data_IF_484528604916
#
_entry.id   IF_484528604916
#
_cell.length_a   1.000
_cell.length_b   1.000
_cell.length_c   1.000
_cell.angle_alpha   90.00
_cell.angle_beta   90.00
_cell.angle_gamma   90.00
#
_symmetry.space_group_name_H-M   'P 1'
#
loop_
_entity.id
_entity.type
_entity.pdbx_description
1 polymer ?
#
# COMPACT_ATOMS: atom_id res chain seq x y z
N UNK A 1 -35.82 25.04 15.02
CA UNK A 1 -34.25 25.80 14.84
C UNK A 1 -33.94 24.84 16.08
N UNK A 2 -32.52 24.18 15.73
CA UNK A 2 -31.90 24.16 14.94
C UNK A 2 -31.46 23.33 13.90
N UNK A 3 -31.70 23.45 12.71
CA UNK A 3 -31.07 22.39 11.81
C UNK A 3 -29.87 22.52 11.49
N UNK A 4 -28.87 21.71 12.20
CA UNK A 4 -27.30 22.20 11.72
C UNK A 4 -27.15 21.41 10.57
N UNK A 5 -26.90 22.27 9.60
CA UNK A 5 -26.16 22.03 8.69
C UNK A 5 -24.68 21.16 9.03
N UNK A 6 -24.66 19.86 8.61
CA UNK A 6 -23.52 19.21 8.19
C UNK A 6 -22.39 20.39 7.45
N UNK A 7 -21.26 20.87 7.70
CA UNK A 7 -20.56 21.62 6.96
C UNK A 7 -20.22 20.93 5.99
N UNK A 8 -20.31 20.32 4.80
CA UNK A 8 -19.97 19.67 3.56
C UNK A 8 -18.31 20.40 3.93
N UNK A 9 -17.14 19.25 4.10
CA UNK A 9 -16.05 19.11 3.83
C UNK A 9 -15.53 19.72 2.28
N UNK A 10 -15.21 20.97 2.29
CA UNK A 10 -15.07 21.24 0.78
C UNK A 10 -14.11 20.14 -0.13
N UNK A 11 -14.32 20.24 -1.55
CA UNK A 11 -13.57 19.42 -1.76
C UNK A 11 -12.03 19.47 -1.98
N UNK A 12 -11.01 18.25 -1.86
CA UNK A 12 -9.86 18.43 -1.84
C UNK A 12 -9.34 19.42 -3.49
N UNK A 13 -8.28 19.96 -3.28
CA UNK A 13 -7.70 20.47 -5.07
C UNK A 13 -6.89 19.11 -5.22
N UNK A 14 -6.76 18.36 -6.68
CA UNK A 14 -6.44 17.87 -6.89
C UNK A 14 -5.64 17.72 -8.28
N UNK A 15 -4.49 17.57 -7.94
CA UNK A 15 -2.98 18.51 -9.15
C UNK A 15 -2.28 17.13 -10.14
N UNK A 16 -2.52 16.87 -11.15
CA UNK A 16 -1.62 15.87 -11.61
C UNK A 16 -0.05 16.32 -11.99
N UNK A 17 0.82 15.58 -11.82
CA UNK A 17 2.21 15.70 -11.96
C UNK A 17 2.55 14.50 -13.08
N UNK A 18 3.20 15.07 -14.38
CA UNK A 18 3.85 14.23 -15.14
C UNK A 18 5.06 13.38 -14.34
N UNK A 19 5.08 12.21 -13.98
CA UNK A 19 6.76 11.40 -13.68
C UNK A 19 7.58 10.68 -14.47
N UNK A 20 6.27 10.19 -15.95
CA UNK A 20 7.17 9.67 -17.14
C UNK A 20 6.14 9.55 -18.08
N UNK A 21 7.09 9.10 -19.18
CA UNK A 21 5.81 8.53 -20.18
C UNK A 21 4.58 7.16 -20.09
N UNK A 22 3.43 7.09 -20.51
CA UNK A 22 2.69 6.44 -20.26
C UNK A 22 3.04 4.98 -19.93
N UNK A 23 4.01 4.56 -20.71
CA UNK A 23 4.70 3.16 -21.04
C UNK A 23 5.48 2.52 -19.93
N UNK A 24 5.64 3.73 -18.90
CA UNK A 24 6.73 3.56 -17.41
C UNK A 24 5.53 2.57 -16.32
N UNK A 25 4.70 3.11 -16.40
CA UNK A 25 3.56 2.23 -15.28
C UNK A 25 4.07 2.76 -13.81
N UNK A 26 4.22 4.03 -13.34
CA UNK A 26 4.14 3.99 -11.57
C UNK A 26 3.63 3.46 -10.98
N UNK A 27 3.59 2.46 -9.68
CA UNK A 27 3.25 1.61 -9.24
C UNK A 27 2.54 2.08 -7.95
N UNK A 28 3.77 1.44 -6.66
CA UNK A 28 4.12 1.82 -5.71
C UNK A 28 4.41 3.59 -5.58
N UNK A 29 4.25 3.98 -4.56
CA UNK A 29 4.65 5.25 -4.17
C UNK A 29 5.09 5.64 -2.64
N UNK A 30 6.04 6.15 -2.57
CA UNK A 30 6.38 6.45 -0.88
C UNK A 30 7.11 7.69 -0.51
N UNK A 31 7.07 8.21 0.55
CA UNK A 31 7.57 9.37 1.25
C UNK A 31 9.02 8.45 1.80
N UNK A 32 10.42 9.65 1.10
CA UNK A 32 11.24 8.63 1.49
C UNK A 32 12.00 9.91 2.78
N UNK A 33 13.20 9.13 3.41
CA UNK A 33 13.38 9.94 4.49
C UNK A 33 13.95 11.31 4.08
N UNK A 34 14.27 11.54 3.18
CA UNK A 34 14.48 13.00 2.35
C UNK A 34 13.85 13.88 1.95
N UNK A 35 12.41 13.88 1.78
CA UNK A 35 11.06 14.65 1.93
C UNK A 35 11.00 14.36 0.64
N UNK A 36 11.66 13.51 -0.10
CA UNK A 36 11.23 13.46 -1.79
C UNK A 36 10.11 12.25 -1.74
N UNK A 37 9.59 11.96 -2.68
CA UNK A 37 8.60 10.80 -2.96
C UNK A 37 9.40 10.39 -4.00
N UNK A 38 9.20 9.16 -3.54
CA UNK A 38 9.86 7.69 -4.45
C UNK A 38 9.03 7.01 -5.27
N UNK A 39 8.83 6.39 -6.25
CA UNK A 39 7.91 5.87 -6.88
C UNK A 39 8.97 4.62 -7.54
N UNK A 40 8.33 3.20 -7.71
CA UNK A 40 8.25 2.21 -8.46
C UNK A 40 7.85 2.52 -10.30
N UNK A 41 8.71 2.37 -11.09
CA UNK A 41 8.11 2.18 -12.41
C UNK A 41 7.84 0.59 -13.05
N UNK A 42 6.60 0.34 -12.73
CA UNK A 42 6.56 -0.89 -12.93
C UNK A 42 6.80 -2.20 -14.38
N UNK A 43 6.87 -1.22 -15.01
CA UNK A 43 7.14 -1.37 -16.42
C UNK A 43 8.30 -1.09 -17.37
N UNK A 44 9.00 -0.23 -16.41
CA UNK A 44 10.55 0.03 -17.01
C UNK A 44 11.43 -0.01 -15.44
N UNK A 45 11.82 -1.09 -15.17
CA UNK A 45 13.28 -1.76 -13.97
C UNK A 45 13.91 -0.33 -13.27
N UNK A 46 13.33 0.51 -13.05
CA UNK A 46 13.89 1.83 -12.70
C UNK A 46 12.98 2.32 -11.48
N UNK A 47 13.71 3.40 -10.52
CA UNK A 47 13.16 3.95 -9.57
C UNK A 47 13.06 5.59 -9.71
N UNK A 48 11.99 5.72 -9.49
CA UNK A 48 11.84 7.59 -9.72
C UNK A 48 11.63 8.39 -8.25
N UNK A 49 12.69 9.09 -8.09
CA UNK A 49 12.56 10.32 -6.81
C UNK A 49 12.20 11.84 -7.44
N UNK A 50 10.67 11.88 -7.13
CA UNK A 50 10.40 13.34 -7.38
C UNK A 50 10.37 14.41 -6.31
N UNK A 51 10.96 15.35 -6.29
CA UNK A 51 10.92 16.44 -5.12
C UNK A 51 9.43 17.55 -4.88
N UNK A 52 9.32 17.96 -3.65
CA UNK A 52 8.22 18.67 -4.51
C UNK A 52 8.59 20.12 -4.55
N UNK A 53 9.16 20.74 -4.87
CA UNK A 53 9.95 21.49 -5.99
C UNK A 53 10.04 21.29 -7.42
N UNK A 54 9.63 20.23 -7.94
CA UNK A 54 9.25 19.53 -9.22
C UNK A 54 10.29 18.68 -9.90
N UNK A 55 11.97 18.63 -9.14
CA UNK A 55 12.74 18.24 -9.74
C UNK A 55 12.52 16.52 -9.83
N UNK A 56 12.90 15.73 -10.89
CA UNK A 56 12.68 14.37 -11.05
C UNK A 56 14.06 13.90 -11.51
N UNK A 57 14.18 12.53 -10.70
CA UNK A 57 15.32 11.42 -11.20
C UNK A 57 15.15 10.34 -11.14
N UNK A 58 15.63 9.33 -12.42
CA UNK A 58 15.10 8.43 -12.54
C UNK A 58 16.71 7.71 -12.33
N UNK A 59 16.45 6.28 -11.54
CA UNK A 59 17.61 5.79 -11.40
C UNK A 59 17.22 3.93 -12.07
N UNK A 60 18.34 3.84 -13.10
CA UNK A 60 17.92 2.33 -13.53
C UNK A 60 18.03 0.76 -12.58
N UNK A 61 17.61 0.03 -12.49
CA UNK A 61 17.74 -1.13 -12.08
C UNK A 61 18.57 -1.89 -12.61
N UNK A 62 19.52 -3.30 -12.20
CA UNK A 62 20.36 -3.84 -12.73
C UNK A 62 19.76 -4.75 -14.00
N UNK A 63 18.23 -4.84 -14.00
CA UNK A 63 16.64 -5.31 -14.62
C UNK A 63 16.06 -4.69 -14.95
N UNK A 64 16.15 -4.51 -16.71
CA UNK A 64 15.05 -3.79 -16.97
C UNK A 64 13.83 -4.51 -16.91
N UNK A 65 13.50 -5.57 -16.44
CA UNK A 65 12.35 -6.42 -16.61
C UNK A 65 12.16 -6.86 -15.20
N UNK A 66 12.69 -6.51 -14.06
CA UNK A 66 12.07 -6.87 -13.01
C UNK A 66 10.78 -6.64 -12.12
N UNK A 67 10.41 -5.75 -12.89
CA UNK A 67 8.85 -5.38 -12.25
C UNK A 67 9.37 -5.31 -10.68
N UNK A 68 9.69 -3.81 -10.69
CA UNK A 68 9.57 -2.99 -9.32
C UNK A 68 8.05 -2.21 -9.07
N UNK A 69 7.75 -2.98 -7.76
CA UNK A 69 6.12 -3.33 -7.14
C UNK A 69 5.90 -2.16 -6.16
N UNK A 70 6.04 -2.38 -5.31
CA UNK A 70 6.00 -1.70 -3.77
C UNK A 70 6.83 -1.27 -3.14
N UNK A 71 7.41 0.00 -2.60
CA UNK A 71 8.26 0.57 -1.98
C UNK A 71 8.26 1.45 -1.22
N UNK A 72 8.44 1.22 0.25
CA UNK A 72 8.66 1.68 1.34
C UNK A 72 10.17 2.06 1.73
N UNK A 73 9.92 3.11 3.12
CA UNK A 73 11.47 3.29 3.69
C UNK A 73 11.57 2.26 4.67
N UNK A 74 12.58 2.03 4.46
CA UNK A 74 13.63 1.15 6.04
C UNK A 74 13.77 1.92 7.01
N UNK A 75 14.07 0.75 8.00
CA UNK A 75 14.40 1.19 9.32
C UNK A 75 16.05 2.00 9.45
N UNK A 76 16.71 1.59 7.81
CA UNK A 76 18.37 2.37 7.76
C UNK A 76 18.27 3.20 7.19
N UNK A 77 17.20 4.06 6.47
CA UNK A 77 17.10 5.35 6.21
C UNK A 77 16.86 5.37 4.59
N UNK A 78 17.18 3.49 3.96
CA UNK A 78 16.99 3.76 2.66
C UNK A 78 15.84 3.44 2.46
N UNK A 79 14.76 3.22 0.75
CA UNK A 79 14.14 3.20 0.24
C UNK A 79 13.93 1.51 -0.18
N UNK A 80 13.06 0.51 0.55
CA UNK A 80 13.19 -0.95 -0.06
C UNK A 80 12.25 -0.89 -0.73
N UNK A 81 11.97 -1.91 -1.77
CA UNK A 81 11.19 -2.09 -2.67
C UNK A 81 10.86 -3.73 -2.93
N UNK A 82 9.82 -4.11 -3.58
CA UNK A 82 10.00 -5.57 -4.44
C UNK A 82 10.51 -5.68 -5.66
N UNK A 83 10.70 -6.85 -6.32
CA UNK A 83 10.99 -7.22 -7.52
C UNK A 83 10.36 -8.06 -8.02
N UNK A 84 8.93 -8.41 -8.60
CA UNK A 84 8.17 -9.15 -8.97
C UNK A 84 8.74 -10.46 -9.83
N UNK A 85 8.96 -9.97 -10.94
CA UNK A 85 9.36 -11.18 -11.81
C UNK A 85 10.91 -11.46 -12.09
N UNK A 86 11.78 -11.40 -10.75
CA UNK A 86 12.71 -11.96 -11.12
C UNK A 86 13.44 -12.18 -9.38
N UNK A 87 12.21 -11.90 -8.53
CA UNK A 87 12.13 -12.88 -7.43
C UNK A 87 13.33 -12.24 -6.44
N UNK A 88 13.23 -10.79 -5.85
CA UNK A 88 14.52 -10.45 -5.72
C UNK A 88 13.70 -9.33 -4.70
N UNK A 89 14.54 -8.66 -3.81
CA UNK A 89 13.89 -7.38 -2.75
C UNK A 89 15.21 -6.16 -2.58
N UNK A 90 14.55 -4.80 -3.04
CA UNK A 90 15.48 -4.43 -4.13
C UNK A 90 15.89 -3.29 -2.93
N UNK A 91 16.98 -2.42 -2.93
CA UNK A 91 17.12 -1.18 -1.62
C UNK A 91 17.78 -0.65 -2.52
N UNK A 92 17.39 1.03 -2.25
CA UNK A 92 17.83 1.85 -2.74
C UNK A 92 18.24 3.11 -2.22
N UNK A 93 19.80 3.51 -2.34
CA UNK A 93 19.68 4.58 -1.03
C UNK A 93 18.94 6.28 -1.92
N UNK A 94 19.59 6.95 -1.01
CA UNK A 94 18.84 8.76 -1.25
C UNK A 94 19.60 8.82 -2.36
N UNK A 95 20.65 8.93 -2.26
CA UNK A 95 21.64 9.33 -3.29
C UNK A 95 21.76 8.21 -5.17
N UNK A 96 20.69 7.32 -4.56
CA UNK A 96 20.50 6.10 -5.90
C UNK A 96 21.27 5.22 -6.38
N UNK A 97 22.23 4.90 -4.93
CA UNK A 97 22.70 3.91 -5.12
C UNK A 97 21.99 2.28 -5.00
N UNK A 98 21.91 1.35 -5.55
CA UNK A 98 20.77 0.43 -5.50
C UNK A 98 21.55 -0.92 -5.81
N UNK A 99 20.78 -1.90 -4.59
CA UNK A 99 21.06 -3.19 -4.74
C UNK A 99 19.87 -4.18 -4.60
N UNK A 100 20.42 -5.27 -4.56
CA UNK A 100 18.94 -6.35 -4.46
C UNK A 100 19.44 -7.58 -3.87
N UNK A 101 18.69 -8.50 -3.27
CA UNK A 101 18.67 -9.63 -2.63
C UNK A 101 17.77 -10.52 -3.04
N UNK A 102 18.41 -11.56 -3.71
CA UNK A 102 17.70 -12.88 -4.01
C UNK A 102 16.64 -13.90 -2.93
N UNK A 103 15.43 -13.44 -3.24
CA UNK A 103 14.38 -14.32 -2.21
C UNK A 103 15.00 -15.62 -2.66
N UNK A 104 15.11 -16.42 -1.34
CA UNK A 104 15.65 -18.30 -1.15
C UNK A 104 14.82 -19.31 -2.07
N UNK A 105 13.44 -19.03 -1.67
CA UNK A 105 12.50 -19.47 -2.16
C UNK A 105 12.54 -19.53 -4.02
N UNK A 106 12.22 -19.94 -5.15
CA UNK A 106 12.39 -20.13 -5.77
C UNK A 106 10.93 -19.58 -6.53
N UNK A 107 10.19 -18.48 -7.47
CA UNK A 107 9.05 -18.39 -8.29
C UNK A 107 8.55 -17.32 -6.84
N UNK A 108 8.81 -17.06 -5.97
CA UNK A 108 8.13 -16.86 -4.76
C UNK A 108 7.34 -15.09 -5.39
N UNK A 109 8.03 -14.81 -5.98
CA UNK A 109 6.90 -13.73 -6.69
C UNK A 109 6.26 -12.26 -5.24
N UNK A 110 7.80 -11.68 -4.98
CA UNK A 110 7.45 -10.71 -3.68
C UNK A 110 6.60 -9.64 -4.07
N UNK A 111 5.96 -8.57 -3.10
CA UNK A 111 4.86 -8.07 -3.56
C UNK A 111 4.99 -7.26 -2.47
N UNK A 112 4.33 -7.00 -1.44
CA UNK A 112 4.04 -6.45 -0.49
C UNK A 112 5.34 -5.96 0.15
N UNK A 113 5.51 -4.77 1.16
CA UNK A 113 6.80 -4.51 1.49
C UNK A 113 6.61 -3.27 2.66
N UNK A 114 7.41 -3.68 3.80
CA UNK A 114 6.79 -2.59 5.07
C UNK A 114 7.79 -2.68 5.60
N UNK A 115 8.73 -1.98 6.58
CA UNK A 115 9.76 -1.93 7.84
C UNK A 115 8.96 -2.45 8.80
N UNK A 116 9.40 -3.29 9.82
CA UNK A 116 8.97 -4.29 10.98
C UNK A 116 9.24 -3.67 12.43
N UNK A 117 8.51 -4.02 13.47
CA UNK A 117 9.03 -3.44 14.49
C UNK A 117 10.18 -3.68 15.46
N UNK A 118 10.96 -4.66 14.48
CA UNK A 118 12.25 -5.51 15.02
C UNK A 118 13.08 -5.01 14.51
N UNK A 119 12.94 -3.92 13.61
CA UNK A 119 14.31 -3.37 12.89
C UNK A 119 14.72 -3.96 11.63
N UNK A 120 14.05 -5.12 10.90
CA UNK A 120 13.76 -5.28 9.19
C UNK A 120 12.80 -4.73 8.35
N UNK A 121 13.07 -5.27 7.26
CA UNK A 121 11.99 -5.56 6.41
C UNK A 121 11.32 -6.40 6.07
N UNK A 122 9.83 -6.54 6.57
CA UNK A 122 8.80 -7.66 5.87
C UNK A 122 8.38 -7.39 4.40
N UNK A 123 7.94 -8.54 4.39
CA UNK A 123 7.43 -8.92 2.88
C UNK A 123 6.51 -9.59 2.66
N UNK A 124 5.77 -10.13 1.67
CA UNK A 124 5.03 -10.97 1.21
C UNK A 124 5.36 -11.69 -0.33
N UNK A 125 5.01 -13.28 -0.50
CA UNK A 125 5.37 -13.90 -1.24
C UNK A 125 3.84 -14.21 -1.95
N UNK A 126 3.78 -13.99 -2.92
CA UNK A 126 2.51 -13.62 -3.22
C UNK A 126 2.23 -15.82 -4.06
N UNK A 127 3.28 -15.82 -4.62
CA UNK A 127 3.41 -17.30 -5.33
C UNK A 127 3.17 -18.21 -4.73
N UNK A 128 3.75 -18.18 -3.11
CA UNK A 128 4.48 -19.14 -2.80
C UNK A 128 3.87 -19.74 -0.86
N UNK A 129 2.97 -18.72 -0.80
CA UNK A 129 2.18 -18.46 0.82
C UNK A 129 2.93 -18.27 2.06
N UNK A 130 4.19 -17.39 1.91
CA UNK A 130 5.13 -16.99 2.66
C UNK A 130 5.11 -15.57 3.27
N UNK A 131 5.46 -15.20 4.02
CA UNK A 131 5.95 -14.02 4.51
C UNK A 131 7.50 -14.29 4.70
N UNK A 132 8.51 -12.88 3.78
CA UNK A 132 9.92 -12.88 3.87
C UNK A 132 10.07 -12.00 5.25
N UNK A 133 11.14 -11.76 5.74
CA UNK A 133 12.11 -10.62 6.50
C UNK A 133 13.58 -11.04 6.25
N UNK A 134 13.61 -9.55 5.68
CA UNK A 134 14.89 -9.22 5.45
C UNK A 134 15.54 -8.14 6.22
N UNK A 135 17.26 -8.24 7.12
CA UNK A 135 17.86 -7.57 7.73
C UNK A 135 18.45 -6.84 7.08
N UNK A 136 18.71 -5.11 7.34
CA UNK A 136 19.68 -4.69 6.46
C UNK A 136 21.08 -4.98 5.88
N UNK A 137 21.81 -5.99 6.29
CA UNK A 137 22.86 -6.83 6.06
C UNK A 137 22.44 -7.93 4.58
N UNK A 138 21.06 -7.76 4.49
CA UNK A 138 20.81 -8.68 3.40
C UNK A 138 20.29 -10.14 3.51
N UNK A 139 20.01 -10.51 5.02
CA UNK A 139 19.57 -12.03 5.58
C UNK A 139 18.01 -11.92 5.41
N UNK A 140 17.49 -13.35 4.32
CA UNK A 140 16.94 -13.66 4.38
C UNK A 140 16.11 -14.33 5.01
N UNK A 141 15.02 -14.94 6.24
CA UNK A 141 14.29 -15.51 6.44
C UNK A 141 12.63 -15.80 6.02
N UNK A 142 12.13 -16.88 5.80
CA UNK A 142 10.54 -16.82 5.11
C UNK A 142 9.70 -17.94 6.65
N UNK A 143 8.63 -17.24 6.33
CA UNK A 143 7.83 -17.96 7.18
C UNK A 143 6.55 -18.90 6.48
N UNK A 144 6.43 -19.72 6.30
CA UNK A 144 5.38 -20.74 5.35
C UNK A 144 3.60 -20.21 6.14
N UNK A 145 3.09 -19.81 5.97
CA UNK A 145 1.82 -19.09 6.14
C UNK A 145 0.80 -20.70 6.07
N UNK A 146 -0.06 -21.07 7.10
CA UNK A 146 -0.86 -21.88 7.51
C UNK A 146 -1.98 -22.43 6.15
N UNK A 147 -1.78 -21.55 4.99
CA UNK A 147 -3.17 -21.76 4.29
C UNK A 147 -2.74 -22.47 2.57
N UNK A 148 -3.31 -22.51 1.77
CA UNK A 148 -2.82 -23.21 0.09
C UNK A 148 -3.21 -22.01 -0.30
N UNK A 149 -2.96 -21.60 -1.33
CA UNK A 149 -3.20 -20.25 -2.71
C UNK A 149 -3.92 -19.20 -1.99
N UNK A 150 -3.11 -19.05 -0.56
CA UNK A 150 -3.67 -17.74 0.00
C UNK A 150 -3.44 -16.47 -0.78
N UNK A 151 -2.51 -16.52 -1.55
CA UNK A 151 -2.15 -15.06 -2.34
C UNK A 151 -2.18 -14.14 -1.28
N UNK A 152 -0.97 -13.87 -0.32
CA UNK A 152 -0.54 -13.02 0.89
C UNK A 152 -0.19 -11.38 -0.03
N UNK A 153 -0.75 -10.47 -0.16
CA UNK A 153 -0.77 -9.49 -1.02
C UNK A 153 -0.24 -8.00 -0.21
N UNK A 154 -0.84 -7.02 -0.02
CA UNK A 154 -0.24 -6.29 1.14
C UNK A 154 0.59 -6.81 2.61
N UNK A 155 0.85 -5.60 3.21
CA UNK A 155 1.56 -6.10 4.50
C UNK A 155 2.04 -4.49 5.27
N UNK A 156 1.57 -4.30 6.45
CA UNK A 156 1.63 -3.36 6.93
C UNK A 156 2.19 -3.80 8.52
N UNK A 157 2.95 -3.09 9.19
CA UNK A 157 3.29 -3.31 10.78
C UNK A 157 1.72 -2.69 11.99
N UNK A 158 1.05 -3.46 12.27
CA UNK A 158 0.55 -3.13 13.61
C UNK A 158 0.89 -2.76 14.66
N UNK A 159 -0.61 -1.89 15.61
CA UNK A 159 0.17 -1.17 16.79
C UNK A 159 0.07 -2.43 17.81
N UNK A 160 0.10 -3.71 17.53
CA UNK A 160 0.39 -4.67 18.48
C UNK A 160 1.90 -5.39 18.46
N UNK A 161 2.53 -5.02 17.64
CA UNK A 161 4.38 -5.49 17.39
C UNK A 161 3.97 -6.69 16.63
N UNK A 162 3.13 -6.62 16.35
CA UNK A 162 3.28 -7.64 15.04
C UNK A 162 3.19 -7.33 13.33
N UNK A 163 2.82 -8.16 12.16
CA UNK A 163 2.60 -7.60 10.86
C UNK A 163 1.53 -8.17 10.62
N UNK A 164 0.80 -7.13 9.90
CA UNK A 164 -0.93 -7.47 9.21
C UNK A 164 -0.59 -7.66 8.31
N UNK A 165 -1.64 -8.81 6.63
CA UNK A 165 -1.22 -8.92 5.76
C UNK A 165 -2.64 -8.98 4.80
N UNK A 166 -3.34 -9.27 3.97
CA UNK A 166 -3.85 -9.50 3.13
C UNK A 166 -3.77 -10.55 2.65
N UNK A 167 -4.68 -11.61 2.52
CA UNK A 167 -4.58 -13.12 2.03
C UNK A 167 -5.91 -12.99 0.68
N UNK A 168 -5.29 -12.46 -0.28
CA UNK A 168 -6.46 -11.52 -1.55
C UNK A 168 -7.66 -13.21 -1.62
N UNK A 169 -6.61 -14.13 -2.01
CA UNK A 169 -7.61 -15.73 -2.55
C UNK A 169 -7.89 -16.62 -1.13
N UNK A 170 -7.67 -16.15 -0.01
CA UNK A 170 -8.00 -17.01 0.88
C UNK A 170 -9.23 -16.09 1.79
N UNK A 171 -9.52 -15.09 1.51
CA UNK A 171 -10.77 -14.00 1.95
C UNK A 171 -10.39 -13.68 3.31
N UNK A 172 -9.27 -13.16 4.01
CA UNK A 172 -8.48 -12.97 4.87
C UNK A 172 -7.74 -12.18 5.10
N UNK A 173 -7.70 -11.95 6.61
CA UNK A 173 -6.39 -10.84 6.98
C UNK A 173 -5.75 -11.69 7.59
N UNK A 174 -4.20 -11.99 7.49
CA UNK A 174 -3.17 -12.58 8.27
C UNK A 174 -2.35 -12.43 9.54
N UNK A 175 -2.04 -12.18 10.12
CA UNK A 175 -1.31 -11.62 11.52
C UNK A 175 0.13 -12.88 11.27
N UNK A 176 1.27 -12.12 11.69
CA UNK A 176 2.66 -12.58 11.54
C UNK A 176 3.21 -11.96 13.00
N UNK A 177 3.73 -12.47 13.94
CA UNK A 177 4.61 -11.94 14.78
C UNK A 177 6.03 -11.92 14.63
N UNK A 178 7.38 -11.18 15.07
CA UNK A 178 8.31 -10.80 14.61
C UNK A 178 9.15 -12.36 15.18
N UNK A 179 8.56 -13.43 15.52
CA UNK A 179 9.15 -14.68 16.06
C UNK A 179 8.41 -15.66 14.71
N UNK A 180 7.23 -15.59 14.23
CA UNK A 180 6.76 -16.13 13.07
C UNK A 180 5.30 -16.98 13.41
N UNK A 181 4.91 -16.77 14.68
CA UNK A 181 3.65 -17.29 15.19
C UNK A 181 2.52 -16.42 14.34
N UNK A 182 1.35 -17.38 13.69
CA UNK A 182 0.81 -16.77 12.24
C UNK A 182 -0.46 -16.67 13.75
N UNK A 183 -1.45 -16.23 12.49
CA UNK A 183 -2.86 -15.99 12.61
C UNK A 183 -3.82 -15.95 11.42
N UNK A 184 -4.81 -16.49 11.76
CA UNK A 184 -5.79 -15.78 10.10
C UNK A 184 -6.76 -15.52 10.68
N UNK A 185 -7.67 -14.52 9.66
CA UNK A 185 -8.89 -13.75 10.29
C UNK A 185 -9.77 -14.11 8.65
N UNK A 186 -10.79 -14.76 8.77
CA UNK A 186 -11.46 -14.72 7.79
C UNK A 186 -12.56 -13.88 7.55
N UNK A 187 -12.87 -12.94 6.65
CA UNK A 187 -13.17 -11.70 6.11
C UNK A 187 -15.07 -12.31 6.29
N UNK A 188 -15.92 -11.57 6.80
CA UNK A 188 -17.38 -11.54 6.76
C UNK A 188 -17.92 -11.60 5.63
N UNK A 189 -17.46 -11.12 4.33
CA UNK A 189 -17.88 -11.03 3.32
C UNK A 189 -17.46 -12.20 2.29
N UNK A 190 -18.11 -12.75 1.69
CA UNK A 190 -17.55 -13.95 0.97
C UNK A 190 -16.85 -13.73 -0.31
N UNK A 191 -15.53 -13.86 -0.91
CA UNK A 191 -15.35 -13.41 -2.01
C UNK A 191 -14.70 -11.71 -2.39
N UNK A 192 -14.33 -11.30 -1.44
CA UNK A 192 -14.42 -10.16 -1.25
C UNK A 192 -12.99 -9.33 -1.61
N UNK A 193 -11.50 -10.42 -1.84
CA UNK A 193 -10.66 -10.35 -2.31
C UNK A 193 -9.92 -8.88 -1.50
N UNK A 194 -9.28 -9.51 -0.48
CA UNK A 194 -8.53 -7.96 0.01
C UNK A 194 -7.26 -7.58 -0.53
N UNK A 195 -6.78 -6.09 -0.81
CA UNK A 195 -5.58 -5.78 -1.19
C UNK A 195 -4.79 -4.95 -0.34
N UNK A 196 -5.18 -3.79 -0.94
CA UNK A 196 -4.49 -2.92 -0.01
C UNK A 196 -4.29 -2.87 1.75
N UNK A 197 -3.60 -2.60 2.37
CA UNK A 197 -4.30 -2.77 4.18
C UNK A 197 -2.89 -1.41 5.13
N UNK A 198 -3.05 -0.70 6.01
CA UNK A 198 -2.71 0.05 6.17
C UNK A 198 -2.99 -0.23 8.11
N UNK A 199 -2.41 0.47 9.30
CA UNK A 199 -2.29 0.53 10.24
C UNK A 199 -2.84 2.21 10.45
N UNK A 200 -3.88 1.99 11.38
CA UNK A 200 -4.19 3.93 11.95
C UNK A 200 -3.45 4.34 13.26
N UNK A 201 -3.07 3.35 13.73
CA UNK A 201 -2.06 3.38 15.17
C UNK A 201 -3.06 2.80 16.44
N UNK A 202 -4.19 2.16 16.14
CA UNK A 202 -5.66 1.52 16.84
C UNK A 202 -5.77 0.30 16.00
N UNK A 203 -6.28 0.32 14.95
CA UNK A 203 -7.05 -0.89 13.98
C UNK A 203 -5.86 -1.08 12.61
N UNK A 204 -5.73 -2.02 12.10
CA UNK A 204 -5.83 -2.15 10.48
C UNK A 204 -6.98 -1.94 9.98
N UNK A 205 -6.87 -1.14 8.72
CA UNK A 205 -7.79 -1.00 7.91
C UNK A 205 -7.26 -1.62 6.15
N UNK A 206 -8.54 -1.59 5.37
CA UNK A 206 -7.75 -2.56 3.94
C UNK A 206 -8.69 -2.18 3.14
N UNK A 207 -8.40 -2.76 1.90
CA UNK A 207 -9.46 -2.59 0.96
C UNK A 207 -10.25 -3.96 0.79
N UNK A 208 -11.36 -4.24 -0.01
CA UNK A 208 -11.93 -5.64 -0.84
C UNK A 208 -11.94 -5.19 -2.24
N UNK A 209 -11.30 -5.38 -3.09
CA UNK A 209 -11.26 -5.18 -4.33
C UNK A 209 -12.58 -5.49 -5.20
N UNK A 210 -12.61 -6.81 -4.51
CA UNK A 210 -14.02 -7.87 -5.09
C UNK A 210 -15.34 -7.31 -5.11
N UNK A 211 -15.38 -6.88 -3.18
CA UNK A 211 -16.44 -6.76 -2.85
C UNK A 211 -16.57 -5.09 -3.18
N UNK A 212 -16.08 -4.27 -3.10
CA UNK A 212 -16.42 -2.98 -2.93
C UNK A 212 -16.37 -2.10 -2.09
N UNK A 213 -15.40 -2.18 -0.56
CA UNK A 213 -15.73 -2.15 0.62
C UNK A 213 -14.64 -1.81 1.37
N UNK A 214 -14.48 -0.74 2.24
CA UNK A 214 -13.22 -0.84 2.86
C UNK A 214 -13.33 -1.60 4.55
N UNK A 215 -12.58 -2.50 4.70
CA UNK A 215 -12.71 -3.31 6.37
C UNK A 215 -11.69 -2.47 7.31
N UNK A 216 -12.26 -2.94 7.89
CA UNK A 216 -11.50 -2.44 9.87
C UNK A 216 -11.36 -3.64 10.55
N UNK A 217 -10.19 -4.00 10.94
CA UNK A 217 -9.81 -5.37 11.96
C UNK A 217 -9.00 -4.56 13.15
N UNK A 218 -9.87 -4.96 14.20
CA UNK A 218 -9.10 -4.40 15.68
C UNK A 218 -8.19 -5.61 16.01
N UNK A 219 -6.62 -5.82 16.84
CA UNK A 219 -5.91 -6.22 17.49
C UNK A 219 -6.28 -7.91 18.48
N UNK A 220 -8.11 -7.99 18.41
CA UNK A 220 -8.72 -9.02 19.04
C UNK A 220 -8.87 -9.49 17.94
N UNK A 221 -9.13 -9.27 16.30
CA UNK A 221 -9.80 -10.07 15.40
C UNK A 221 -10.98 -9.64 15.14
N UNK A 222 -11.24 -8.46 15.59
CA UNK A 222 -13.02 -8.05 15.45
C UNK A 222 -12.82 -7.34 13.70
N UNK A 223 -13.60 -7.76 13.03
CA UNK A 223 -13.81 -7.45 11.78
C UNK A 223 -14.71 -6.32 11.52
N UNK A 224 -14.91 -5.10 11.39
CA UNK A 224 -16.42 -4.25 10.64
C UNK A 224 -16.22 -4.02 8.88
N UNK A 225 -17.26 -3.72 8.30
CA UNK A 225 -16.87 -3.33 7.37
C UNK A 225 -17.90 -2.28 6.66
N UNK A 226 -17.55 -1.63 5.53
CA UNK A 226 -18.05 -0.20 5.12
C UNK A 226 -18.10 -0.34 3.68
N UNK A 227 -19.40 -0.12 3.29
CA UNK A 227 -19.37 -0.37 1.73
C UNK A 227 -19.48 0.73 1.14
N UNK A 228 -18.70 1.32 0.16
CA UNK A 228 -18.17 2.13 -1.22
C UNK A 228 -19.97 2.20 -1.53
N UNK A 229 -20.01 3.31 -1.45
CA UNK A 229 -21.14 3.92 -2.20
C UNK A 229 -21.74 3.00 -4.14
N UNK A 230 -20.53 3.06 -4.40
CA UNK A 230 -19.87 3.14 -5.83
C UNK A 230 -19.11 1.14 -5.50
N UNK A 231 -20.09 0.28 -5.20
CA UNK A 231 -19.54 -1.05 -5.24
C UNK A 231 -18.49 -1.47 -6.43
N UNK A 232 -18.73 -0.99 -7.58
CA UNK A 232 -17.52 -1.59 -8.75
C UNK A 232 -16.43 -0.64 -8.78
N UNK A 233 -16.22 0.36 -8.17
CA UNK A 233 -15.17 1.09 -7.68
C UNK A 233 -13.41 0.20 -8.17
N UNK A 234 -13.20 -1.18 -7.40
CA UNK A 234 -12.33 -1.48 -7.02
C UNK A 234 -11.06 -0.65 -6.62
N UNK A 235 -11.44 -0.82 -5.06
CA UNK A 235 -10.61 -0.11 -4.55
C UNK A 235 -9.54 -1.07 -4.33
N UNK A 236 -8.29 -0.26 -4.40
CA UNK A 236 -6.66 -1.35 -4.61
C UNK A 236 -5.81 -0.57 -3.56
N UNK A 237 -5.37 0.58 -3.15
CA UNK A 237 -4.00 1.07 -1.88
C UNK A 237 -5.00 1.50 -0.98
N UNK A 238 -4.76 1.66 0.31
CA UNK A 238 -5.23 2.02 1.51
C UNK A 238 -3.95 3.16 2.35
N UNK A 239 -3.98 4.39 2.55
CA UNK A 239 -3.38 4.87 3.87
C UNK A 239 -4.02 5.50 4.71
N UNK A 240 -3.66 5.33 6.11
CA UNK A 240 -4.58 5.85 7.48
C UNK A 240 -3.31 7.34 7.40
N UNK A 241 -4.22 8.68 7.85
CA UNK A 241 -3.54 9.73 8.12
C UNK A 241 -3.66 10.16 9.38
N UNK A 242 -4.58 9.80 9.97
CA UNK A 242 -4.86 10.12 11.16
C UNK A 242 -5.69 8.60 11.84
N UNK A 243 -6.06 8.33 13.15
CA UNK A 243 -6.70 7.44 13.61
C UNK A 243 -7.72 7.65 13.88
N UNK A 244 -8.37 6.25 12.93
CA UNK A 244 -9.92 6.52 12.09
C UNK A 244 -9.97 7.09 11.04
N UNK A 245 -8.86 7.72 10.53
CA UNK A 245 -8.88 8.20 8.68
C UNK A 245 -8.08 7.60 8.18
N UNK A 246 -8.76 7.40 6.81
CA UNK A 246 -7.83 6.96 5.86
C UNK A 246 -8.31 7.46 4.41
N UNK A 247 -7.07 7.20 3.45
CA UNK A 247 -7.38 7.94 1.73
C UNK A 247 -7.03 6.36 1.33
N UNK A 248 -7.79 6.09 0.24
CA UNK A 248 -7.33 4.95 -0.47
C UNK A 248 -7.59 5.34 -1.95
N UNK A 249 -7.08 4.49 -2.88
CA UNK A 249 -7.42 4.52 -5.02
C UNK A 249 -8.75 3.61 -4.86
N UNK A 250 -9.14 4.34 -5.77
CA UNK A 250 -10.53 3.48 -6.37
C UNK A 250 -10.00 3.32 -8.19
N UNK A 251 -9.39 1.91 -8.06
CA UNK A 251 -8.41 1.63 -8.97
C UNK A 251 -9.59 1.79 -10.66
N UNK A 252 -10.63 1.01 -10.53
CA UNK A 252 -11.50 0.80 -11.49
C UNK A 252 -12.88 1.84 -11.87
N UNK A 253 -12.83 3.02 -10.91
CA UNK A 253 -13.77 4.23 -10.77
C UNK A 253 -13.02 5.83 -11.35
N UNK A 254 -11.59 5.22 -11.16
CA UNK A 254 -10.65 6.37 -11.40
C UNK A 254 -10.65 7.72 -10.49
N UNK A 255 -10.72 7.36 -8.93
CA UNK A 255 -11.45 8.59 -8.33
C UNK A 255 -10.43 7.61 -6.83
N UNK A 256 -10.26 9.31 -6.24
CA UNK A 256 -9.35 8.72 -4.73
C UNK A 256 -10.49 8.72 -3.68
N UNK A 257 -10.81 7.86 -2.72
CA UNK A 257 -11.51 7.84 -2.03
C UNK A 257 -11.09 8.13 -0.48
N UNK A 258 -12.00 9.04 0.51
CA UNK A 258 -11.47 8.84 1.63
C UNK A 258 -12.51 8.74 2.93
N UNK A 259 -12.29 8.35 4.01
CA UNK A 259 -12.99 7.36 4.98
C UNK A 259 -12.63 8.05 6.37
N UNK A 260 -13.35 7.98 6.99
CA UNK A 260 -13.73 8.72 8.64
C UNK A 260 -14.51 7.72 9.22
N UNK A 261 -13.92 7.44 10.32
CA UNK A 261 -14.59 6.34 10.88
C UNK A 261 -14.39 7.23 12.28
N UNK A 262 -15.75 7.36 13.35
CA UNK A 262 -15.66 7.93 14.85
C UNK A 262 -15.40 6.86 16.49
N UNK A 263 -15.11 6.64 17.10
CA UNK A 263 -15.81 5.43 18.52
C UNK A 263 -14.66 4.44 18.18
N UNK A 264 -14.62 3.60 19.08
CA UNK A 264 -13.94 2.24 19.45
C UNK A 264 -15.00 1.57 18.69
N UNK A 265 -16.18 1.59 18.32
CA UNK A 265 -17.34 0.97 17.88
C UNK A 265 -18.03 1.80 16.10
N UNK A 266 -17.25 1.19 15.21
CA UNK A 266 -17.26 2.49 14.04
C UNK A 266 -18.89 2.49 13.54
N UNK A 267 -19.65 2.96 14.42
CA UNK A 267 -20.85 3.29 14.04
C UNK A 267 -21.61 3.78 12.97
N UNK A 268 -20.41 4.69 12.23
CA UNK A 268 -20.72 5.87 11.39
C UNK A 268 -19.59 5.72 10.88
N UNK A 269 -19.52 5.09 9.56
CA UNK A 269 -18.00 5.96 8.57
C UNK A 269 -18.74 6.74 7.66
N UNK A 270 -18.28 8.21 7.52
CA UNK A 270 -18.44 8.95 6.62
C UNK A 270 -17.57 8.59 5.16
N UNK A 271 -17.68 8.27 3.85
CA UNK A 271 -17.24 7.79 2.83
C UNK A 271 -17.05 8.76 1.69
N UNK A 272 -16.49 9.28 1.06
CA UNK A 272 -16.79 10.24 -0.11
C UNK A 272 -15.13 10.17 -0.93
N UNK A 273 -15.71 10.30 -2.46
CA UNK A 273 -15.05 10.14 -3.25
C UNK A 273 -15.03 11.11 -4.29
N UNK A 274 -13.55 11.51 -5.07
CA UNK A 274 -13.40 12.58 -5.94
C UNK A 274 -12.27 11.82 -7.44
N UNK A 275 -12.65 12.64 -7.86
CA UNK A 275 -12.72 12.27 -9.88
C UNK A 275 -11.08 12.75 -10.10
N UNK A 276 -10.64 11.94 -9.97
CA UNK A 276 -9.03 12.16 -10.63
C UNK A 276 -9.09 12.91 -12.14
N UNK A 277 -8.48 14.54 -12.51
CA UNK A 277 -8.87 14.91 -13.64
C UNK A 277 -8.51 14.14 -15.08
N UNK A 278 -7.50 13.53 -15.01
CA UNK A 278 -7.34 12.51 -15.88
C UNK A 278 -8.35 11.77 -16.35
N UNK A 279 -8.69 10.78 -17.34
CA UNK A 279 -10.17 9.70 -16.86
C UNK A 279 -8.75 8.81 -17.40
N UNK A 280 -9.49 7.38 -16.98
CA UNK A 280 -8.89 6.52 -16.98
C UNK A 280 -7.35 6.19 -16.64
N UNK A 281 -6.87 6.87 -15.72
CA UNK A 281 -5.56 7.39 -14.77
C UNK A 281 -5.14 5.74 -13.99
N UNK A 282 -5.82 5.36 -13.61
CA UNK A 282 -5.43 4.09 -12.83
C UNK A 282 -4.85 4.33 -11.63
N UNK A 283 -5.22 4.82 -10.73
CA UNK A 283 -4.29 4.86 -9.71
C UNK A 283 -4.19 3.79 -8.59
N UNK A 284 -2.91 3.61 -8.16
CA UNK A 284 -2.77 2.42 -7.76
C UNK A 284 -2.09 2.50 -6.10
N UNK A 285 -0.97 2.73 -5.64
CA UNK A 285 -0.18 3.12 -5.01
C UNK A 285 -0.42 4.68 -4.14
N UNK A 286 -0.48 5.12 -2.82
CA UNK A 286 -1.04 6.06 -2.18
C UNK A 286 -0.10 6.10 -0.88
N UNK A 287 -0.35 7.53 -0.68
CA UNK A 287 0.88 7.75 0.53
C UNK A 287 0.68 9.11 0.82
N UNK A 288 0.76 9.80 2.02
CA UNK A 288 0.69 10.47 2.78
C UNK A 288 2.50 11.43 2.63
N UNK A 289 2.24 12.61 1.70
CA UNK A 289 3.44 13.09 1.14
C UNK A 289 4.50 14.06 2.64
N UNK A 290 5.19 14.43 1.97
CA UNK A 290 6.29 15.74 3.22
C UNK A 290 5.56 16.59 3.64
N UNK A 291 5.08 16.93 2.42
CA UNK A 291 3.72 18.59 2.79
C UNK A 291 2.60 18.12 2.93
N UNK A 292 2.41 16.99 4.19
CA UNK A 292 1.08 16.80 4.04
C UNK A 292 -0.03 16.82 3.38
N UNK A 293 0.44 16.82 2.37
CA UNK A 293 -1.04 16.17 1.08
C UNK A 293 -0.88 14.95 0.69
N UNK A 294 -1.70 13.98 0.42
CA UNK A 294 -1.72 12.88 -0.22
C UNK A 294 -1.45 12.46 -1.83
N UNK A 295 -0.56 11.37 -2.04
CA UNK A 295 0.00 11.58 -3.71
C UNK A 295 -0.23 10.04 -3.84
N UNK A 296 -0.80 10.12 -4.59
CA UNK A 296 -1.43 8.90 -5.79
C UNK A 296 -0.23 8.34 -6.91
N UNK A 297 0.20 7.21 -7.06
CA UNK A 297 0.87 7.08 -8.48
C UNK A 297 -0.51 6.94 -9.25
N UNK A 298 0.02 7.16 -10.90
CA UNK A 298 -1.13 7.03 -12.05
C UNK A 298 -0.13 5.94 -12.74
N UNK A 299 -0.75 4.97 -13.12
CA UNK A 299 0.22 4.06 -14.35
C UNK A 299 -0.18 4.50 -15.63
N UNK A 300 -0.59 5.95 -15.93
CA UNK A 300 -0.67 6.47 -17.24
C UNK A 300 0.80 7.43 -17.24
N UNK A 301 1.64 7.08 -16.49
CA UNK A 301 2.79 7.77 -16.41
C UNK A 301 3.12 8.83 -15.24
N UNK A 302 2.21 9.21 -14.61
CA UNK A 302 1.63 10.67 -13.74
C UNK A 302 1.72 10.08 -12.02
N UNK A 303 1.46 11.10 -11.32
CA UNK A 303 1.05 11.46 -9.81
C UNK A 303 0.03 12.20 -9.58
N UNK A 304 -0.80 11.78 -8.99
CA UNK A 304 -1.84 13.36 -8.32
C UNK A 304 -1.35 13.55 -6.86
N UNK A 305 -1.52 14.99 -7.23
CA UNK A 305 -1.72 15.49 -5.36
C UNK A 305 -2.71 15.92 -4.95
N UNK A 306 -3.21 15.37 -3.60
CA UNK A 306 -4.55 15.40 -3.45
C UNK A 306 -4.08 16.67 -2.08
N UNK A 307 -4.73 17.98 -2.17
CA UNK A 307 -4.67 18.48 -0.87
C UNK A 307 -5.98 19.06 -0.32
N UNK A 308 -6.09 18.40 0.71
CA UNK A 308 -7.06 18.50 1.43
C UNK A 308 -7.60 20.21 1.93
#
# INVERSE_FOLDING_TARGET
MVTGTESERPAPAITEIPVADQDAGPYGIAAGPDRALWLTLVHRGRIARLTLDGQLREYPLDSPTCRPTVIAPGPDGDLWFTRYEDHRIGRITVNGEAESFRVPTPDSGPYGITAGPDGAVWFTEMNTDRIGRITDNGEITEFTLPVEGGFPSAITAGPDGALWFTLNQANAIGRITTDGDTAVHPLPTPGAAPVGITSDGTAVWFVEIAAGQIGRITMDGRIEEFPLPDRAAKPHAIVAVSTGECWFTEWGANRVGHITASGETAEIAQIAAYDLPSPSSEPHGITLGPDGALWTALETGGVARVAP
#
